data_IF_664470481348
#
_entry.id   IF_664470481348
#
_cell.length_a   1.000
_cell.length_b   1.000
_cell.length_c   1.000
_cell.angle_alpha   90.00
_cell.angle_beta   90.00
_cell.angle_gamma   90.00
#
_symmetry.space_group_name_H-M   'P 1'
#
loop_
_entity.id
_entity.type
_entity.pdbx_description
1 polymer ?
#
# COMPACT_ATOMS: atom_id res chain seq x y z
N UNK A 1 18.35 37.12 -12.66
CA UNK A 1 17.18 36.11 -13.21
C UNK A 1 18.31 34.94 -12.51
N UNK A 2 17.76 34.20 -11.65
CA UNK A 2 18.27 32.90 -11.17
C UNK A 2 17.21 31.74 -12.01
N UNK A 3 17.97 30.81 -12.85
CA UNK A 3 17.29 29.60 -13.04
C UNK A 3 16.34 28.74 -11.43
N UNK A 4 15.33 28.29 -11.72
CA UNK A 4 14.85 27.40 -10.68
C UNK A 4 15.98 25.98 -10.48
N UNK A 5 16.12 26.17 -9.35
CA UNK A 5 16.66 24.76 -9.61
C UNK A 5 15.60 23.44 -10.56
N UNK A 6 16.62 22.83 -11.13
CA UNK A 6 16.26 21.39 -11.64
C UNK A 6 15.85 20.50 -10.94
N UNK A 7 14.78 20.06 -11.12
CA UNK A 7 14.03 19.34 -10.47
C UNK A 7 14.25 17.47 -10.30
N UNK A 8 15.25 17.50 -11.40
CA UNK A 8 15.33 16.13 -11.72
C UNK A 8 16.42 15.24 -10.82
N UNK A 9 16.75 15.65 -10.30
CA UNK A 9 18.15 14.95 -9.24
C UNK A 9 17.65 14.06 -7.89
N UNK A 10 16.11 13.90 -7.33
CA UNK A 10 15.73 13.37 -6.39
C UNK A 10 14.68 12.36 -6.30
N UNK A 11 14.41 11.41 -7.76
CA UNK A 11 13.80 10.62 -7.61
C UNK A 11 14.53 9.45 -7.18
N UNK A 12 14.57 8.68 -6.06
CA UNK A 12 14.88 7.44 -6.07
C UNK A 12 15.05 6.69 -7.16
N UNK A 13 16.02 5.79 -7.07
CA UNK A 13 15.97 4.80 -7.94
C UNK A 13 14.93 3.58 -7.72
N UNK A 14 14.40 3.16 -8.85
CA UNK A 14 13.55 2.11 -8.10
C UNK A 14 13.64 1.02 -7.59
N UNK A 15 15.32 0.41 -7.38
CA UNK A 15 15.97 -0.34 -6.94
C UNK A 15 16.36 -0.05 -5.48
N UNK A 16 16.38 1.31 -4.94
CA UNK A 16 16.42 1.44 -3.47
C UNK A 16 15.01 1.76 -3.10
N UNK A 17 13.78 1.79 -3.13
CA UNK A 17 12.88 1.58 -2.92
C UNK A 17 12.56 0.72 -1.42
N UNK A 18 12.04 0.89 -0.42
CA UNK A 18 12.10 0.05 0.52
C UNK A 18 10.98 -0.66 0.40
N UNK A 19 10.29 -1.03 -0.20
CA UNK A 19 8.89 -1.29 -0.62
C UNK A 19 9.34 -3.30 -1.18
N UNK A 20 8.81 -3.94 -0.45
CA UNK A 20 8.66 -5.47 -0.61
C UNK A 20 7.74 -6.05 -1.40
N UNK A 21 7.25 -6.48 -2.43
CA UNK A 21 6.57 -6.37 -3.17
C UNK A 21 6.57 -8.16 -2.66
N UNK A 22 5.30 -8.84 -2.73
CA UNK A 22 4.86 -10.26 -2.50
C UNK A 22 4.37 -11.06 -3.66
N UNK A 23 3.88 -10.06 -3.77
CA UNK A 23 2.59 -10.79 -5.16
C UNK A 23 2.13 -9.83 -5.75
N UNK A 24 1.80 -10.29 -7.03
CA UNK A 24 1.38 -9.34 -8.18
C UNK A 24 -0.11 -10.21 -8.64
N UNK A 25 -1.21 -9.54 -8.49
CA UNK A 25 -2.35 -9.90 -9.37
C UNK A 25 -2.59 -9.15 -10.77
N UNK A 26 -2.32 -9.74 -12.09
CA UNK A 26 -2.16 -9.17 -12.84
C UNK A 26 -3.70 -8.32 -13.67
N UNK A 27 -4.96 -8.89 -13.07
CA UNK A 27 -6.54 -8.63 -13.39
C UNK A 27 -7.35 -8.82 -12.06
N UNK A 28 -7.96 -7.97 -12.02
CA UNK A 28 -8.85 -8.09 -10.85
C UNK A 28 -10.20 -7.29 -11.20
N UNK A 29 -11.53 -8.12 -11.21
CA UNK A 29 -12.62 -7.31 -11.14
C UNK A 29 -13.71 -7.19 -10.04
N UNK A 30 -12.96 -7.48 -8.69
CA UNK A 30 -13.48 -7.40 -7.51
C UNK A 30 -12.86 -6.64 -6.81
N UNK A 31 -11.50 -6.26 -6.46
CA UNK A 31 -10.97 -5.45 -5.72
C UNK A 31 -10.72 -4.27 -5.46
N UNK A 32 -11.28 -3.51 -6.74
CA UNK A 32 -11.37 -2.31 -6.60
C UNK A 32 -12.83 -1.69 -7.31
N UNK A 33 -13.95 -1.30 -6.42
CA UNK A 33 -15.12 -1.26 -6.76
C UNK A 33 -15.36 -0.39 -8.24
N UNK A 34 -16.20 -0.94 -9.30
CA UNK A 34 -16.33 0.03 -10.50
C UNK A 34 -14.90 -0.07 -11.52
N UNK A 35 -13.47 -0.33 -11.23
CA UNK A 35 -12.39 -0.67 -11.92
C UNK A 35 -12.31 -2.39 -12.20
N UNK A 36 -11.30 -1.77 -13.31
CA UNK A 36 -10.40 -2.85 -13.66
C UNK A 36 -9.17 -3.27 -13.55
N UNK A 37 -9.04 -3.37 -12.27
CA UNK A 37 -7.25 -3.49 -11.47
C UNK A 37 -6.64 -4.71 -11.78
N UNK A 38 -5.33 -4.10 -11.33
CA UNK A 38 -4.13 -5.15 -11.02
C UNK A 38 -4.15 -4.89 -9.65
N UNK A 39 -3.47 -6.00 -8.50
CA UNK A 39 -3.22 -5.83 -6.94
C UNK A 39 -1.85 -6.15 -6.73
N UNK A 40 -1.21 -5.05 -6.01
CA UNK A 40 0.13 -5.47 -5.38
C UNK A 40 -0.09 -6.00 -4.49
N UNK A 41 0.06 -6.68 -3.93
CA UNK A 41 0.21 -7.65 -2.55
C UNK A 41 1.78 -7.35 -1.56
N UNK A 42 1.68 -6.77 -0.62
CA UNK A 42 3.12 -6.19 0.06
C UNK A 42 3.90 -7.18 1.49
N UNK A 43 4.72 -7.69 1.35
CA UNK A 43 4.71 -8.38 2.55
C UNK A 43 4.92 -7.40 3.17
N UNK A 44 5.08 -8.34 4.72
CA UNK A 44 5.11 -7.62 6.16
C UNK A 44 3.91 -7.61 6.73
N UNK A 45 3.63 -7.25 8.13
CA UNK A 45 2.61 -6.79 8.82
C UNK A 45 2.95 -6.77 9.95
N UNK A 46 2.66 -5.62 10.85
CA UNK A 46 2.60 -5.21 12.00
C UNK A 46 1.28 -6.01 13.06
N UNK A 47 0.58 -6.82 12.39
CA UNK A 47 -0.43 -7.48 13.37
C UNK A 47 -0.19 -9.14 13.21
N UNK A 48 -0.64 -10.30 13.64
CA UNK A 48 -0.83 -11.52 13.65
C UNK A 48 -2.09 -12.10 14.10
N UNK A 49 -2.70 -12.03 13.23
CA UNK A 49 -4.54 -12.39 13.30
C UNK A 49 -4.28 -14.02 12.97
N UNK A 50 -5.22 -14.44 14.05
CA UNK A 50 -4.71 -16.12 13.75
C UNK A 50 -5.80 -16.47 12.81
N UNK A 51 -6.19 -15.67 11.84
CA UNK A 51 -7.58 -15.92 10.60
C UNK A 51 -6.83 -15.37 9.60
N UNK A 52 -5.35 -15.20 9.41
CA UNK A 52 -4.88 -14.50 8.67
C UNK A 52 -4.75 -15.32 7.42
N UNK A 53 -5.55 -14.39 5.70
CA UNK A 53 -5.21 -15.26 4.74
C UNK A 53 -4.06 -15.76 4.31
N UNK A 54 -3.71 -14.24 3.86
CA UNK A 54 -1.79 -14.46 3.36
C UNK A 54 -0.55 -14.97 4.38
N UNK A 55 -0.62 -16.08 5.27
CA UNK A 55 0.46 -15.88 6.04
C UNK A 55 1.99 -15.51 5.83
N UNK A 56 2.04 -16.25 4.20
CA UNK A 56 3.12 -16.11 3.39
C UNK A 56 3.41 -14.29 3.14
N UNK A 57 2.82 -13.94 3.12
CA UNK A 57 2.90 -12.24 3.40
C UNK A 57 3.81 -11.25 4.57
N UNK A 58 3.17 -12.29 5.78
CA UNK A 58 3.39 -11.29 6.70
C UNK A 58 4.39 -12.28 7.62
N UNK A 59 4.35 -13.94 7.91
CA UNK A 59 5.48 -14.32 8.79
C UNK A 59 6.69 -14.43 8.20
N UNK A 60 7.93 -13.82 9.08
CA UNK A 60 8.68 -13.62 8.16
C UNK A 60 9.60 -14.88 8.07
N UNK A 61 9.52 -16.05 8.42
CA UNK A 61 9.98 -17.38 8.33
C UNK A 61 9.32 -18.39 6.64
N UNK A 62 8.47 -17.51 6.48
CA UNK A 62 6.95 -17.87 4.57
C UNK A 62 7.32 -16.90 3.91
N UNK A 63 7.79 -15.88 4.02
CA UNK A 63 8.27 -14.84 2.66
C UNK A 63 9.03 -15.09 2.05
N UNK A 64 8.82 -15.09 0.78
CA UNK A 64 9.07 -15.44 -0.67
C UNK A 64 9.86 -14.43 -0.85
N UNK A 65 10.51 -14.45 -1.92
CA UNK A 65 11.79 -13.50 -2.48
C UNK A 65 10.68 -12.48 -2.86
N UNK A 66 11.07 -10.82 -2.58
CA UNK A 66 10.36 -10.07 -3.27
C UNK A 66 10.39 -9.98 -5.10
N UNK A 67 9.37 -9.51 -5.21
CA UNK A 67 9.00 -8.80 -6.55
C UNK A 67 10.17 -7.71 -7.27
N UNK A 68 10.87 -7.48 -7.69
CA UNK A 68 11.62 -5.58 -7.89
C UNK A 68 10.61 -5.07 -8.00
N UNK A 69 10.51 -3.57 -7.62
CA UNK A 69 9.64 -2.55 -8.02
C UNK A 69 9.69 -2.38 -9.80
N UNK A 70 11.02 -2.68 -10.08
CA UNK A 70 11.14 -2.34 -11.79
C UNK A 70 10.13 -3.06 -12.28
N UNK A 71 10.10 -4.61 -11.77
CA UNK A 71 9.36 -5.72 -12.90
C UNK A 71 7.53 -5.34 -12.58
N UNK A 72 7.64 -4.50 -11.15
CA UNK A 72 5.98 -4.48 -11.42
C UNK A 72 5.53 -3.28 -12.00
N UNK A 73 6.47 -2.03 -11.84
CA UNK A 73 5.99 -1.29 -12.39
C UNK A 73 6.18 -1.52 -14.21
N UNK A 74 7.06 -2.57 -14.79
CA UNK A 74 7.13 -2.24 -16.18
C UNK A 74 5.83 -2.85 -16.45
N UNK A 75 5.07 -4.12 -15.88
CA UNK A 75 4.44 -4.68 -16.10
C UNK A 75 3.06 -3.83 -15.93
N UNK A 76 2.70 -3.02 -15.39
CA UNK A 76 1.78 -1.34 -15.06
C UNK A 76 2.09 -0.64 -16.21
N UNK A 77 3.61 -0.76 -16.61
CA UNK A 77 3.19 0.34 -18.21
C UNK A 77 2.68 -0.04 -19.45
N UNK A 78 2.30 -1.66 -19.32
CA UNK A 78 2.21 -2.48 -20.32
C UNK A 78 0.65 -2.69 -20.29
N UNK A 79 -0.04 -1.97 -19.18
CA UNK A 79 -1.54 -2.43 -18.65
C UNK A 79 -1.82 -1.03 -18.93
N UNK A 80 -1.39 0.60 -19.13
CA UNK A 80 -1.51 1.91 -19.61
C UNK A 80 -2.86 1.71 -20.40
N UNK A 81 -3.87 1.98 -20.12
CA UNK A 81 -5.05 2.20 -20.94
C UNK A 81 -6.19 1.16 -21.24
N UNK A 82 -5.59 -0.28 -20.32
CA UNK A 82 -6.10 -1.09 -20.12
C UNK A 82 -6.79 -1.73 -18.49
N UNK A 83 -6.56 -0.98 -18.11
CA UNK A 83 -5.99 -1.28 -16.62
C UNK A 83 -6.78 0.41 -16.14
N UNK A 84 -7.91 0.59 -14.96
CA UNK A 84 -8.66 1.62 -14.97
C UNK A 84 -7.46 1.83 -13.45
N UNK A 85 -7.30 1.04 -12.63
CA UNK A 85 -6.58 1.10 -11.23
C UNK A 85 -5.73 -0.01 -10.77
N UNK A 86 -4.96 0.49 -9.60
CA UNK A 86 -4.21 -0.57 -9.10
C UNK A 86 -4.69 -0.98 -7.56
N UNK A 87 -4.83 -1.74 -6.71
CA UNK A 87 -5.10 -2.19 -5.54
C UNK A 87 -3.60 -2.34 -4.82
N UNK A 88 -3.50 -1.79 -3.48
CA UNK A 88 -2.41 -2.12 -2.86
C UNK A 88 -3.10 -2.93 -1.57
N UNK A 89 -2.20 -3.98 -1.45
CA UNK A 89 -2.95 -4.53 -0.37
C UNK A 89 -2.01 -5.65 -0.31
N UNK A 90 -2.21 -6.77 0.71
CA UNK A 90 -0.73 -7.87 1.06
C UNK A 90 -0.91 -7.58 2.92
N UNK A 91 0.06 -7.85 3.51
CA UNK A 91 -0.02 -8.03 4.52
C UNK A 91 -0.70 -6.41 4.88
N UNK A 92 0.34 -5.19 5.81
CA UNK A 92 0.01 -4.14 6.11
C UNK A 92 0.93 -3.35 4.91
N UNK A 93 -0.06 -2.42 4.11
CA UNK A 93 1.32 -1.59 2.86
C UNK A 93 1.93 -0.51 3.91
N UNK A 94 1.37 -0.40 4.77
CA UNK A 94 1.72 0.83 5.77
C UNK A 94 2.90 0.45 6.42
N UNK A 95 3.20 -0.45 6.52
CA UNK A 95 4.50 -0.83 7.09
C UNK A 95 5.87 -0.22 6.22
N UNK A 96 5.86 -0.47 4.92
CA UNK A 96 6.64 0.19 4.17
C UNK A 96 7.00 1.33 3.35
N UNK A 97 7.77 1.74 4.26
CA UNK A 97 8.78 3.30 4.31
C UNK A 97 8.26 4.20 3.09
N UNK A 98 8.23 3.07 2.14
CA UNK A 98 8.51 4.22 0.61
C UNK A 98 6.86 3.57 0.02
N UNK A 99 6.20 3.49 0.28
CA UNK A 99 4.62 2.98 0.11
C UNK A 99 4.12 4.50 -0.55
N UNK A 100 4.46 5.13 0.05
CA UNK A 100 4.05 7.09 -0.94
C UNK A 100 4.23 7.33 -2.00
N UNK A 101 5.68 6.98 -2.19
CA UNK A 101 6.37 7.46 -3.31
C UNK A 101 5.80 5.98 -4.25
N UNK A 102 5.78 4.97 -4.18
CA UNK A 102 5.29 3.76 -4.98
C UNK A 102 3.93 4.46 -5.68
N UNK A 103 2.84 5.06 -4.31
CA UNK A 103 1.58 5.21 -4.67
C UNK A 103 1.89 6.34 -6.34
N UNK A 104 2.88 6.90 -5.70
CA UNK A 104 2.92 8.34 -6.24
C UNK A 104 3.25 7.65 -7.69
N UNK A 105 4.54 7.05 -8.18
CA UNK A 105 5.00 6.72 -9.14
C UNK A 105 3.73 6.15 -9.74
N UNK A 106 2.92 5.33 -9.34
CA UNK A 106 1.31 3.81 -9.89
C UNK A 106 0.69 5.28 -10.47
N UNK A 107 -0.02 6.32 -9.55
CA UNK A 107 -0.72 7.57 -9.80
C UNK A 107 0.20 8.44 -11.07
N UNK A 108 1.35 8.70 -11.32
CA UNK A 108 1.78 9.03 -12.56
C UNK A 108 1.64 8.36 -13.93
N UNK A 109 1.31 7.39 -13.77
CA UNK A 109 1.11 6.50 -15.30
C UNK A 109 -0.45 6.32 -15.19
N UNK A 110 -1.05 7.09 -14.76
CA UNK A 110 -2.88 7.27 -14.75
C UNK A 110 -3.54 6.39 -14.37
N UNK A 111 -2.79 5.60 -12.99
CA UNK A 111 -3.90 4.65 -12.85
C UNK A 111 -4.70 5.35 -11.18
N UNK A 112 -5.75 4.92 -11.02
CA UNK A 112 -6.54 4.81 -9.48
C UNK A 112 -5.75 4.15 -8.63
N UNK A 113 -5.54 4.37 -7.72
CA UNK A 113 -4.78 3.96 -6.27
C UNK A 113 -5.81 3.28 -5.49
N UNK A 114 -6.31 2.13 -5.23
CA UNK A 114 -7.09 2.00 -3.77
C UNK A 114 -5.76 1.12 -2.88
N UNK A 115 -5.89 1.33 -1.67
CA UNK A 115 -5.30 1.03 -0.41
C UNK A 115 -6.51 -0.15 0.97
N UNK A 116 -5.87 -0.99 0.61
CA UNK A 116 -6.30 -1.68 1.42
C UNK A 116 -5.25 -1.91 3.09
N UNK A 117 -5.87 -1.54 3.98
CA UNK A 117 -4.75 -0.97 5.18
C UNK A 117 -5.88 -1.88 6.68
N UNK A 118 -4.88 -1.70 7.60
CA UNK A 118 -5.62 -2.42 8.88
C UNK A 118 -5.96 -1.06 10.09
N UNK A 119 -5.49 0.42 9.11
CA UNK A 119 -5.82 1.67 9.84
C UNK A 119 -5.04 1.72 11.02
N UNK A 120 -3.59 1.16 11.10
CA UNK A 120 -2.41 1.08 12.00
C UNK A 120 -2.03 2.34 12.15
N UNK A 121 -1.66 3.17 11.04
CA UNK A 121 -0.69 4.19 10.70
C UNK A 121 -1.38 5.14 9.92
N UNK A 122 -2.71 5.87 10.48
CA UNK A 122 -3.56 6.90 10.36
C UNK A 122 -2.89 8.22 9.39
N UNK A 123 -1.65 8.74 10.39
CA UNK A 123 -0.84 9.87 10.10
C UNK A 123 0.20 9.31 8.22
N UNK A 124 0.26 7.95 8.30
CA UNK A 124 0.90 7.58 6.75
C UNK A 124 -0.50 8.04 5.45
N UNK A 125 -1.25 7.63 5.94
CA UNK A 125 -2.66 7.60 5.24
C UNK A 125 -3.25 8.70 4.81
N UNK A 126 -3.63 9.54 6.00
CA UNK A 126 -3.70 10.85 6.18
C UNK A 126 -2.63 11.78 4.68
N UNK A 127 -1.50 11.10 5.18
CA UNK A 127 -0.87 12.21 4.31
C UNK A 127 -0.72 12.02 2.84
N UNK A 128 -1.16 10.66 2.59
CA UNK A 128 -1.33 10.23 1.40
C UNK A 128 -2.51 10.50 0.38
N UNK A 129 -4.02 11.11 1.18
CA UNK A 129 -4.64 11.65 0.86
C UNK A 129 -4.93 13.06 0.87
N UNK A 130 -3.88 13.55 1.66
CA UNK A 130 -3.73 15.26 1.55
C UNK A 130 -2.63 15.60 -0.02
N UNK A 131 -2.05 14.65 0.08
CA UNK A 131 -1.18 14.14 -1.56
C UNK A 131 -2.04 13.97 -2.64
N UNK A 132 -3.27 13.21 -2.62
CA UNK A 132 -3.82 13.07 -3.71
C UNK A 132 -3.02 11.54 -3.87
N UNK A 133 -2.41 10.60 -3.52
CA UNK A 133 -1.82 9.46 -3.77
C UNK A 133 -2.21 8.11 -3.81
N UNK A 134 -3.80 8.53 -3.52
CA UNK A 134 -4.76 7.19 -3.21
C UNK A 134 -5.83 7.95 -3.45
N UNK A 135 -6.74 7.19 -3.94
CA UNK A 135 -8.54 7.37 -4.54
C UNK A 135 -9.25 7.13 -3.83
N UNK A 136 -9.07 5.87 -3.13
CA UNK A 136 -10.02 4.97 -2.70
C UNK A 136 -9.25 4.26 -0.99
N UNK A 137 -9.79 3.67 -0.27
CA UNK A 137 -9.30 3.50 0.90
C UNK A 137 -10.47 2.51 1.56
N UNK A 138 -9.91 1.06 1.79
CA UNK A 138 -10.63 0.09 1.90
C UNK A 138 -9.67 -0.34 3.83
N UNK A 139 -10.59 0.20 4.68
CA UNK A 139 -10.18 -0.01 5.85
C UNK A 139 -10.25 -1.74 6.43
N UNK A 140 -9.80 -2.94 7.11
CA UNK A 140 -10.13 -3.81 7.38
C UNK A 140 -10.25 -3.54 9.18
N UNK A 141 -10.88 -3.40 9.66
CA UNK A 141 -11.15 -3.97 10.77
C UNK A 141 -11.32 -5.13 11.48
N UNK A 142 -10.22 -5.57 12.06
CA UNK A 142 -9.92 -6.80 12.67
C UNK A 142 -10.08 -7.66 13.23
N UNK A 143 -10.92 -7.14 14.16
CA UNK A 143 -11.66 -7.84 15.58
C UNK A 143 -12.17 -6.56 16.23
N UNK A 144 -13.18 -7.15 17.39
CA UNK A 144 -13.40 -5.83 18.30
C UNK A 144 -12.98 -4.64 18.71
N UNK A 145 -12.95 -3.65 18.77
CA UNK A 145 -12.10 -2.09 18.98
C UNK A 145 -11.24 -2.48 20.46
N UNK A 146 -11.77 -3.19 21.46
CA UNK A 146 -10.59 -3.49 22.88
C UNK A 146 -10.19 -5.02 22.11
N UNK A 147 -10.13 -6.03 21.68
CA UNK A 147 -8.75 -6.48 21.57
C UNK A 147 -8.25 -6.43 20.32
N UNK A 148 -8.22 -5.77 18.94
CA UNK A 148 -7.46 -5.29 18.39
C UNK A 148 -5.98 -4.84 18.88
N UNK A 149 -6.04 -4.52 20.17
CA UNK A 149 -4.42 -4.18 20.72
C UNK A 149 -3.72 -5.60 20.77
N UNK A 150 -4.41 -6.51 20.85
CA UNK A 150 -3.96 -7.66 21.11
C UNK A 150 -3.16 -8.14 19.74
N UNK A 151 -3.88 -8.19 18.83
CA UNK A 151 -3.45 -8.13 17.44
C UNK A 151 -1.93 -7.62 16.97
N UNK A 152 -1.65 -6.68 17.83
CA UNK A 152 -0.65 -6.33 17.51
C UNK A 152 0.84 -6.02 18.45
N UNK A 153 1.88 -6.50 17.55
CA UNK A 153 3.14 -6.82 18.39
C UNK A 153 3.94 -5.32 18.53
N UNK A 154 3.71 -4.58 19.79
CA UNK A 154 4.38 -2.97 20.46
C UNK A 154 3.30 -2.31 20.27
N UNK A 155 3.60 -1.25 20.85
CA UNK A 155 2.98 -0.59 22.13
C UNK A 155 1.88 0.54 20.72
N UNK A 156 0.44 0.75 21.42
CA UNK A 156 -0.29 1.46 21.21
C UNK A 156 -0.43 2.95 20.86
N UNK A 157 -0.56 3.10 19.62
CA UNK A 157 -0.85 4.73 19.52
C UNK A 157 -2.41 4.76 18.90
N UNK A 158 -3.15 5.16 20.31
CA UNK A 158 -4.38 4.93 19.68
C UNK A 158 -5.14 6.51 20.54
N UNK A 159 -5.44 7.60 19.52
CA UNK A 159 -5.09 8.77 19.66
C UNK A 159 -6.17 9.42 18.66
N UNK A 160 -6.46 9.02 17.53
CA UNK A 160 -7.06 9.61 16.44
C UNK A 160 -8.50 9.17 16.45
N UNK A 161 -8.56 7.60 16.46
CA UNK A 161 -9.90 7.12 16.39
C UNK A 161 -11.01 7.75 16.63
N UNK A 162 -10.93 8.52 17.37
CA UNK A 162 -12.15 8.87 18.50
C UNK A 162 -12.87 10.24 17.26
N UNK A 163 -12.55 10.93 16.55
CA UNK A 163 -12.63 11.96 15.97
C UNK A 163 -13.65 11.72 14.43
N UNK A 164 -13.12 10.45 13.76
CA UNK A 164 -13.98 10.23 12.64
C UNK A 164 -15.20 8.99 12.64
N UNK A 165 -16.05 8.82 13.56
CA UNK A 165 -17.39 8.08 13.57
C UNK A 165 -18.36 9.03 14.33
N UNK A 166 -18.37 10.54 13.74
CA UNK A 166 -19.78 11.12 14.17
C UNK A 166 -20.68 11.45 13.31
#
# INVERSE_FOLDING_TARGET
MTMPPNTSELAPSLSQLKVAIGGIQKLSLVDYPGHVAAALFLSGCNMRCGYCHNPELVLPERLAPSIPVEEAMIFLKSRVGKLDGVVISGGEPTVNEDLPVLCRMIKSLGFDVKLDTNGTHPDIVRGMVEEGTIDFIAMDVKGPWKSMWRLRRGRLIWNLSRRTCG
#
